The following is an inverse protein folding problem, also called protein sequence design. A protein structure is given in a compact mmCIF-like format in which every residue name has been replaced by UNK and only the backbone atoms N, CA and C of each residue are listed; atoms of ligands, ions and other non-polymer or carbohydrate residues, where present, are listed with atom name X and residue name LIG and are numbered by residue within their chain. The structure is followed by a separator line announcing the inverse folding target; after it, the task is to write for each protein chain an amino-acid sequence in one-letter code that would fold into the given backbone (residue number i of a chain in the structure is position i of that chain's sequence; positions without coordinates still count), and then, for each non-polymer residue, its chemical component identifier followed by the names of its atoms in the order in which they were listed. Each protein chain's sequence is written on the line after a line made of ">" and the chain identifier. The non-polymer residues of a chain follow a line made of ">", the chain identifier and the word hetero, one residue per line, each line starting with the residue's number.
data_IF_625614074748
#
_entry.id   IF_625614074748
#
_cell.length_a   1.000
_cell.length_b   1.000
_cell.length_c   1.000
_cell.angle_alpha   90.00
_cell.angle_beta   90.00
_cell.angle_gamma   90.00
#
_symmetry.space_group_name_H-M   'P 1'
#
loop_
_entity.id
_entity.type
_entity.pdbx_description
1 polymer ?
#
# COMPACT_ATOMS: atom_id res chain seq x y z
N UNK A 1 4.01 0.64 11.96
CA UNK A 1 4.18 0.19 10.42
C UNK A 1 4.51 -0.83 9.91
N UNK A 2 3.21 -1.24 8.48
CA UNK A 2 3.38 -2.41 7.98
C UNK A 2 3.82 -2.21 6.99
N UNK A 3 4.60 -3.48 6.32
CA UNK A 3 5.05 -3.45 4.95
C UNK A 3 4.78 -4.84 4.25
N UNK A 4 4.26 -4.53 3.48
CA UNK A 4 3.89 -5.74 2.23
C UNK A 4 2.96 -6.65 2.98
N UNK A 5 3.47 -7.85 3.32
CA UNK A 5 2.57 -8.67 4.50
C UNK A 5 1.96 -8.18 5.35
N UNK A 6 2.72 -6.95 5.61
CA UNK A 6 2.22 -6.62 7.39
C UNK A 6 0.97 -5.39 6.91
N UNK A 7 1.32 -4.68 5.32
CA UNK A 7 0.44 -4.28 5.35
C UNK A 7 -1.26 -5.17 5.47
N UNK A 8 -0.94 -6.54 4.79
CA UNK A 8 -2.19 -7.28 4.56
C UNK A 8 -3.04 -7.87 5.56
N UNK A 9 -1.92 -8.50 6.63
CA UNK A 9 -2.66 -9.00 7.98
C UNK A 9 -3.00 -8.19 9.01
N UNK A 10 -2.99 -6.82 8.59
CA UNK A 10 -3.72 -5.92 9.49
C UNK A 10 -5.36 -5.91 8.69
N UNK A 11 -5.87 -6.09 7.87
CA UNK A 11 -6.92 -6.34 7.37
C UNK A 11 -8.08 -7.61 8.54
N UNK A 12 -9.30 -7.38 8.31
CA UNK A 12 -10.28 -8.46 8.53
C UNK A 12 -9.67 -9.96 8.23
N UNK A 13 -9.19 -10.41 7.04
CA UNK A 13 -9.18 -11.14 6.46
C UNK A 13 -8.49 -11.19 4.73
N UNK A 14 -7.84 -12.32 4.13
CA UNK A 14 -7.68 -12.53 2.96
C UNK A 14 -7.95 -13.78 2.25
N UNK A 15 -8.03 -13.01 1.20
CA UNK A 15 -8.43 -14.04 -0.01
C UNK A 15 -6.90 -15.16 0.22
N UNK A 16 -6.00 -15.05 -0.12
CA UNK A 16 -5.05 -15.67 0.51
C UNK A 16 -4.91 -17.15 1.35
N UNK A 17 -4.95 -18.28 0.90
CA UNK A 17 -5.42 -19.48 1.92
C UNK A 17 -7.25 -19.19 2.46
N UNK A 18 -7.63 -18.12 2.60
CA UNK A 18 -8.64 -17.84 3.02
C UNK A 18 -8.82 -17.30 4.45
N UNK A 19 -8.17 -16.61 4.88
CA UNK A 19 -7.61 -16.67 6.39
C UNK A 19 -8.19 -15.31 7.04
N UNK A 20 -8.54 -16.01 8.06
CA UNK A 20 -8.88 -14.37 9.13
C UNK A 20 -7.65 -13.95 9.35
N UNK A 21 -7.61 -12.45 9.21
CA UNK A 21 -6.36 -11.72 9.67
C UNK A 21 -6.59 -11.27 11.48
N UNK A 22 -5.75 -9.79 11.49
CA UNK A 22 -5.85 -9.28 12.68
C UNK A 22 -6.73 -7.86 13.21
N UNK A 23 -7.56 -8.00 12.16
CA UNK A 23 -9.12 -7.21 12.27
C UNK A 23 -8.65 -5.71 12.61
N UNK A 24 -7.56 -5.04 12.62
CA UNK A 24 -7.08 -3.75 12.89
C UNK A 24 -7.79 -2.79 12.26
N UNK A 25 -7.68 -3.09 10.90
CA UNK A 25 -8.38 -1.92 9.74
C UNK A 25 -9.46 -3.08 9.24
N UNK A 26 -10.83 -2.34 8.99
CA UNK A 26 -11.50 -3.13 8.31
C UNK A 26 -11.75 -3.14 7.39
N UNK A 27 -11.73 -4.52 6.06
CA UNK A 27 -11.40 -4.88 4.92
C UNK A 27 -11.00 -6.09 4.93
N UNK A 28 -10.40 -6.37 3.62
CA UNK A 28 -9.73 -7.89 3.00
C UNK A 28 -8.86 -7.32 2.04
N UNK A 29 -7.27 -8.85 2.01
CA UNK A 29 -6.88 -8.89 1.01
C UNK A 29 -7.21 -9.08 -0.24
N UNK A 30 -7.08 -8.71 -1.50
CA UNK A 30 -8.08 -9.54 -2.48
C UNK A 30 -6.64 -9.97 -3.45
N UNK A 31 -7.10 -11.05 -4.31
CA UNK A 31 -6.38 -11.23 -5.22
C UNK A 31 -6.26 -10.54 -6.54
N UNK A 32 -5.30 -10.00 -7.39
CA UNK A 32 -5.64 -9.46 -8.84
C UNK A 32 -6.51 -10.59 -9.56
N UNK A 33 -6.71 -9.80 -10.44
CA UNK A 33 -7.49 -10.41 -11.50
C UNK A 33 -6.33 -10.86 -12.30
N UNK A 34 -6.62 -12.57 -13.19
CA UNK A 34 -5.61 -13.23 -14.08
C UNK A 34 -6.68 -13.60 -15.26
N UNK A 35 -6.37 -13.53 -16.71
CA UNK A 35 -5.32 -11.78 -16.88
C UNK A 35 -5.88 -10.73 -16.55
N UNK A 36 -4.78 -9.69 -16.38
CA UNK A 36 -5.16 -8.59 -16.17
C UNK A 36 -4.38 -7.49 -17.30
N UNK A 37 -5.06 -6.45 -17.48
CA UNK A 37 -4.67 -5.55 -18.56
C UNK A 37 -4.33 -4.24 -18.38
N UNK A 38 -3.48 -3.21 -18.78
CA UNK A 38 -3.46 -1.58 -18.92
C UNK A 38 -4.80 -1.51 -19.57
N UNK A 39 -4.91 0.00 -19.44
CA UNK A 39 -5.49 0.56 -20.01
C UNK A 39 -5.18 0.79 -21.87
N UNK A 40 -3.93 1.00 -22.12
CA UNK A 40 -3.64 0.67 -23.38
C UNK A 40 -4.12 -0.87 -24.25
N UNK A 41 -4.62 -1.82 -23.07
CA UNK A 41 -4.73 -3.49 -23.83
C UNK A 41 -3.59 -3.88 -23.94
N UNK A 42 -2.64 -3.51 -23.05
CA UNK A 42 -1.31 -4.54 -22.93
C UNK A 42 -1.54 -5.83 -21.43
N UNK A 43 -0.93 -6.64 -21.63
CA UNK A 43 -1.58 -7.78 -20.68
C UNK A 43 -0.12 -7.31 -19.33
N UNK A 44 -0.46 -7.15 -18.23
CA UNK A 44 -0.17 -7.09 -16.88
C UNK A 44 0.29 -8.44 -16.09
N UNK A 45 1.62 -8.30 -16.10
CA UNK A 45 2.23 -9.59 -15.01
C UNK A 45 1.94 -9.66 -13.80
N UNK A 46 1.10 -11.09 -13.28
CA UNK A 46 1.14 -11.19 -11.45
C UNK A 46 2.01 -11.80 -11.25
N UNK A 47 2.76 -11.52 -10.19
CA UNK A 47 2.60 -10.36 -9.55
C UNK A 47 3.00 -9.25 -9.65
N UNK A 48 2.45 -7.80 -9.13
CA UNK A 48 2.77 -6.34 -9.66
C UNK A 48 4.09 -6.96 -8.71
N UNK A 49 4.79 -6.86 -9.78
CA UNK A 49 6.29 -6.76 -9.15
C UNK A 49 7.47 -5.55 -10.31
N UNK A 50 8.12 -4.60 -9.46
CA UNK A 50 8.60 -4.00 -9.72
C UNK A 50 8.58 -2.45 -9.50
N UNK A 51 9.45 -0.98 -10.13
CA UNK A 51 8.75 -0.09 -9.68
C UNK A 51 7.30 0.67 -10.17
N UNK A 52 6.53 1.44 -9.57
CA UNK A 52 5.50 1.86 -9.32
C UNK A 52 5.44 3.32 -8.86
N UNK A 53 4.44 4.22 -9.31
CA UNK A 53 4.38 5.36 -8.75
C UNK A 53 2.66 5.34 -7.83
N UNK A 54 3.10 6.41 -6.92
CA UNK A 54 2.19 5.98 -5.55
C UNK A 54 1.72 7.56 -5.50
N UNK A 55 -0.20 7.90 -5.94
CA UNK A 55 -0.44 8.93 -5.85
C UNK A 55 -1.30 9.30 -4.28
N UNK A 56 -0.94 10.33 -4.07
CA UNK A 56 -1.47 10.60 -2.84
C UNK A 56 -2.66 11.01 -2.66
N UNK A 57 -3.62 10.68 -1.61
CA UNK A 57 -5.03 11.21 -1.33
C UNK A 57 -5.12 11.96 -0.35
N UNK A 58 -4.21 11.63 0.93
CA UNK A 58 -4.27 12.22 1.37
C UNK A 58 -3.11 12.77 2.19
N UNK A 59 -2.56 13.68 2.96
CA UNK A 59 -1.13 14.26 3.42
C UNK A 59 -0.83 13.30 4.46
N UNK A 60 0.19 12.85 4.75
CA UNK A 60 0.90 11.89 6.49
C UNK A 60 1.93 12.22 6.54
N UNK A 61 2.06 12.32 8.01
CA UNK A 61 4.09 12.89 8.29
C UNK A 61 4.84 11.61 7.95
N UNK A 62 4.89 10.58 7.64
CA UNK A 62 5.42 9.75 7.78
C UNK A 62 5.79 9.55 6.04
N UNK A 63 4.82 10.38 5.16
CA UNK A 63 4.68 10.57 3.96
C UNK A 63 5.58 12.07 3.09
N UNK A 64 6.24 12.92 4.23
CA UNK A 64 5.94 14.19 3.83
C UNK A 64 7.36 13.80 2.99
N UNK A 65 7.65 15.05 2.09
CA UNK A 65 8.50 14.89 1.07
C UNK A 65 8.98 14.44 -0.26
N UNK A 66 7.73 13.38 -0.21
CA UNK A 66 7.60 12.48 -1.07
C UNK A 66 7.07 13.40 -2.13
N UNK A 67 7.68 12.70 -3.63
CA UNK A 67 7.44 14.01 -4.68
C UNK A 67 6.77 13.17 -5.46
N UNK A 68 5.67 13.80 -6.98
CA UNK A 68 4.99 13.06 -7.65
C UNK A 68 5.21 11.73 -8.50
N UNK A 69 6.87 12.25 -8.65
CA UNK A 69 7.59 11.74 -9.73
C UNK A 69 8.35 9.98 -8.58
N UNK A 70 8.56 9.96 -7.84
CA UNK A 70 9.19 9.15 -6.48
C UNK A 70 8.18 7.72 -7.21
N UNK A 71 9.05 6.29 -6.96
CA UNK A 71 8.35 5.26 -7.41
C UNK A 71 9.01 4.04 -6.14
N UNK A 72 8.01 3.23 -6.24
CA UNK A 72 8.78 2.26 -4.93
C UNK A 72 8.45 1.14 -5.42
N UNK A 73 9.36 0.22 -5.04
CA UNK A 73 9.44 -1.19 -5.32
C UNK A 73 8.11 -2.31 -4.79
N UNK A 74 7.42 -2.53 -5.65
CA UNK A 74 6.31 -3.86 -5.06
C UNK A 74 7.07 -4.86 -5.73
N UNK A 75 6.25 -6.27 -5.25
CA UNK A 75 6.15 -7.87 -5.65
C UNK A 75 5.19 -8.24 -4.34
N UNK A 76 3.90 -8.12 -4.90
CA UNK A 76 2.60 -8.88 -4.72
C UNK A 76 2.22 -9.39 -5.69
N UNK A 77 0.97 -10.11 -5.23
CA UNK A 77 -0.21 -10.67 -6.06
C UNK A 77 -1.34 -10.24 -5.41
N UNK A 78 -1.27 -10.00 -4.40
CA UNK A 78 -2.55 -9.76 -3.41
C UNK A 78 -2.26 -8.49 -2.93
N UNK A 79 -3.35 -7.47 -3.11
CA UNK A 79 -3.80 -6.31 -2.33
C UNK A 79 -4.73 -5.88 -1.28
N UNK A 80 -4.30 -4.66 -0.88
CA UNK A 80 -5.46 -4.55 0.33
C UNK A 80 -6.71 -3.95 -0.02
N UNK A 81 -7.92 -4.53 0.50
CA UNK A 81 -8.60 -3.49 0.35
C UNK A 81 -9.70 -2.77 1.57
N UNK A 82 -9.31 -1.76 2.11
CA UNK A 82 -10.01 -1.59 3.30
C UNK A 82 -11.71 -1.49 2.97
N UNK A 83 -12.65 -1.27 4.07
CA UNK A 83 -13.82 -1.48 3.80
C UNK A 83 -14.76 0.05 3.78
N UNK A 84 -13.38 1.43 4.11
CA UNK A 84 -13.71 2.45 4.06
C UNK A 84 -12.53 3.37 3.33
N UNK A 85 -13.07 4.17 2.61
CA UNK A 85 -12.02 5.54 2.32
C UNK A 85 -11.53 6.22 3.14
N UNK A 86 -11.92 6.18 4.67
CA UNK A 86 -11.18 6.86 5.95
C UNK A 86 -9.93 6.14 6.02
N UNK A 87 -9.87 4.98 5.61
CA UNK A 87 -8.57 4.25 5.66
C UNK A 87 -7.10 4.18 4.86
N UNK A 88 -7.60 4.86 3.77
CA UNK A 88 -6.85 5.31 2.32
C UNK A 88 -6.01 6.70 2.52
N UNK A 89 -4.73 6.48 2.36
CA UNK A 89 -3.76 7.52 2.19
C UNK A 89 -3.63 7.39 1.03
N UNK A 90 -3.41 6.37 0.21
CA UNK A 90 -3.04 6.68 -1.26
C UNK A 90 -2.91 5.26 -2.33
N UNK A 91 -3.01 5.51 -3.40
CA UNK A 91 -3.20 4.55 -4.13
C UNK A 91 -2.33 4.24 -5.23
N UNK A 92 -2.38 3.17 -5.91
CA UNK A 92 -1.19 3.30 -6.66
C UNK A 92 -2.06 2.05 -8.12
N UNK A 93 -1.80 2.06 -9.32
CA UNK A 93 -2.75 2.12 -10.57
C UNK A 93 -1.61 0.50 -11.11
N UNK A 94 -2.39 -0.32 -10.96
CA UNK A 94 -1.49 -1.94 -12.00
C UNK A 94 -2.85 -2.48 -12.77
N UNK A 95 -3.19 -2.06 -13.77
CA UNK A 95 -4.32 -2.37 -14.34
C UNK A 95 -5.62 -2.19 -13.73
N UNK A 96 -5.64 -2.22 -12.26
CA UNK A 96 -6.85 -1.82 -11.64
C UNK A 96 -6.21 -0.89 -10.64
N UNK A 97 -6.92 0.40 -10.01
CA UNK A 97 -6.47 1.17 -9.01
C UNK A 97 -6.61 0.02 -7.55
N UNK A 98 -5.38 0.28 -6.54
CA UNK A 98 -5.72 -0.15 -5.21
C UNK A 98 -5.26 0.46 -4.28
N UNK A 99 -5.75 1.01 -2.73
CA UNK A 99 -4.77 0.99 -1.75
C UNK A 99 -3.43 0.64 -1.24
N UNK A 100 -2.06 1.56 -1.77
CA UNK A 100 -1.04 1.17 -1.85
C UNK A 100 -0.12 1.44 -0.41
N UNK A 101 -1.27 2.78 0.48
CA UNK A 101 -1.18 2.79 1.91
C UNK A 101 -1.98 2.90 2.27
N UNK A 102 -2.55 2.51 3.58
CA UNK A 102 -3.92 2.27 4.79
C UNK A 102 -3.36 2.98 5.37
N UNK A 103 -3.87 3.33 6.87
CA UNK A 103 -3.75 3.79 7.94
C UNK A 103 -4.71 4.45 8.77
N UNK A 104 -4.60 4.35 10.12
CA UNK A 104 -5.57 4.49 11.30
C UNK A 104 -5.39 4.78 12.60
N UNK A 105 -5.55 6.15 12.86
CA UNK A 105 -5.24 6.54 14.20
C UNK A 105 -3.03 6.50 13.98
N UNK A 106 -2.91 5.00 15.39
CA UNK A 106 -1.53 5.68 14.80
C UNK A 106 -0.66 4.23 14.25
N UNK A 107 -1.28 3.59 13.21
CA UNK A 107 -1.11 2.59 12.33
C UNK A 107 -0.93 3.20 10.69
N UNK A 108 0.39 3.13 10.20
CA UNK A 108 0.50 3.50 8.72
C UNK A 108 0.94 1.71 8.50
N UNK A 109 0.44 1.77 6.86
CA UNK A 109 0.81 0.38 6.07
C UNK A 109 0.96 0.79 4.72
N UNK A 110 2.13 0.23 4.00
CA UNK A 110 2.31 0.40 2.77
C UNK A 110 2.45 -1.21 1.45
N UNK A 111 1.71 -1.45 0.71
CA UNK A 111 1.74 -2.60 -0.04
C UNK A 111 3.33 -2.56 -0.56
N UNK A 112 4.13 -1.57 -1.05
CA UNK A 112 5.52 -1.85 -1.20
C UNK A 112 6.79 -1.57 -0.42
N UNK A 113 7.53 -1.89 -0.70
CA UNK A 113 8.67 -2.19 0.22
C UNK A 113 9.68 -1.14 0.23
N UNK A 114 9.70 -0.22 1.42
CA UNK A 114 10.33 1.16 1.59
C UNK A 114 11.84 0.85 1.85
N UNK A 115 12.05 -0.27 2.13
CA UNK A 115 13.33 -0.57 2.55
C UNK A 115 14.17 -1.05 0.90
N UNK A 116 13.28 -0.89 -0.10
CA UNK A 116 13.91 -1.32 -1.07
C UNK A 116 13.72 -0.47 -2.57
N UNK A 117 13.22 0.39 -1.54
CA UNK A 117 12.87 1.65 -2.71
C UNK A 117 13.80 3.07 -2.23
N UNK A 118 15.03 2.48 -2.33
CA UNK A 118 16.22 3.58 -2.60
C UNK A 118 15.90 4.74 -1.26
N UNK A 119 16.33 6.04 -2.26
CA UNK A 119 15.85 7.29 -1.42
C UNK A 119 14.68 7.36 -0.78
N UNK A 120 13.93 7.62 -1.46
CA UNK A 120 12.52 8.13 -1.64
C UNK A 120 11.77 6.64 -0.40
N UNK A 121 12.06 5.58 -0.44
CA UNK A 121 11.96 4.95 0.24
C UNK A 121 12.75 4.88 2.41
N UNK A 122 13.92 5.00 1.61
CA UNK A 122 14.78 5.31 2.97
C UNK A 122 13.89 6.83 3.85
N UNK A 123 13.48 7.56 2.86
CA UNK A 123 12.93 9.14 3.43
C UNK A 123 11.59 8.17 4.10
N UNK A 124 10.80 7.71 4.15
CA UNK A 124 9.68 6.94 4.34
C UNK A 124 9.84 7.03 6.08
N UNK A 125 10.99 5.47 5.76
CA UNK A 125 11.73 5.12 7.15
C UNK A 125 12.30 6.17 8.34
N UNK A 126 12.89 6.91 7.81
CA UNK A 126 13.40 8.55 8.59
C UNK A 126 12.18 8.80 9.33
N UNK A 127 11.42 9.04 8.26
CA UNK A 127 9.79 9.97 8.77
C UNK A 127 9.23 9.15 9.81
N UNK A 128 9.01 7.73 9.86
CA UNK A 128 8.34 7.12 10.66
C UNK A 128 9.42 6.92 12.06
N UNK A 129 10.53 6.91 12.01
CA UNK A 129 11.27 6.99 13.12
C UNK A 129 11.14 7.90 13.84
N UNK A 130 10.89 9.58 13.57
CA UNK A 130 10.71 10.35 14.17
C UNK A 130 9.30 10.88 14.44
N UNK A 131 8.15 9.84 14.33
CA UNK A 131 7.02 10.42 14.06
C UNK A 131 6.32 10.31 15.29
N UNK A 132 5.49 10.92 16.24
CA UNK A 132 4.88 10.71 17.36
C UNK A 132 3.88 9.67 17.44
N UNK A 133 3.21 8.90 16.49
CA UNK A 133 2.01 8.53 16.68
C UNK A 133 0.84 9.32 16.09
N UNK A 134 0.34 10.48 16.05
CA UNK A 134 -0.71 11.20 16.05
C UNK A 134 -0.48 11.19 14.32
N UNK A 135 -1.92 10.95 13.98
CA UNK A 135 -2.20 11.40 12.66
C UNK A 135 -1.76 12.74 11.93
N UNK A 136 -1.65 13.05 11.33
CA UNK A 136 -1.75 14.66 10.26
C UNK A 136 -3.18 14.28 10.05
N UNK A 137 -3.83 15.67 10.21
CA UNK A 137 -5.26 15.71 9.70
C UNK A 137 -5.40 16.55 8.74
#
# INVERSE_FOLDING_TARGET
>A
LGICLGAQIILDKSEENNVQCLGLIKGEVKMFPSPLFSGNNERLKIPHMGWNGVRLIKNHPVLEGLMPADEFYFVHSYYTLPASDQYVIAMTEHGIEFPSIIGNNNLIAMQFHPEKSGNSGLRILKNFCTWDGHYAE
#
